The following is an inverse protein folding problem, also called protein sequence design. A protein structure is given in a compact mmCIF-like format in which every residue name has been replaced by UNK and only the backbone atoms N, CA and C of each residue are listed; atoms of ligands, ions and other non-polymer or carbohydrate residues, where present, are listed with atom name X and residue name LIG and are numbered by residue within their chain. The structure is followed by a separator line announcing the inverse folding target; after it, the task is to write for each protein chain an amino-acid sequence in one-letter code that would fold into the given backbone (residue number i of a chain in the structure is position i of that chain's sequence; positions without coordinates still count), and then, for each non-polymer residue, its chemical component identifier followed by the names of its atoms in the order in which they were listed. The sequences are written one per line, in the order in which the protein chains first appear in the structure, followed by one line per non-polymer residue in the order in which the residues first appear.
data_IF_942506148182
#
_entry.id   IF_942506148182
#
_cell.length_a   1.000
_cell.length_b   1.000
_cell.length_c   1.000
_cell.angle_alpha   90.00
_cell.angle_beta   90.00
_cell.angle_gamma   90.00
#
_symmetry.space_group_name_H-M   'P 1'
#
loop_
_entity.id
_entity.type
_entity.pdbx_description
1 polymer ?
#
# COMPACT_ATOMS: atom_id res chain seq x y z
N UNK A 1 -4.37 -7.57 16.56
CA UNK A 1 -3.18 -8.77 16.65
C UNK A 1 -3.63 -9.42 15.77
N UNK A 2 -3.58 -9.79 14.38
CA UNK A 2 -3.51 -10.05 13.32
C UNK A 2 -3.09 -11.46 13.34
N UNK A 3 -3.48 -12.57 13.57
CA UNK A 3 -3.08 -13.97 13.46
C UNK A 3 -3.63 -14.23 12.16
N UNK A 4 -2.03 -14.88 11.64
CA UNK A 4 -2.12 -15.80 10.24
C UNK A 4 -2.63 -16.52 10.14
N UNK A 5 -3.00 -16.96 9.40
CA UNK A 5 -3.47 -17.99 8.41
C UNK A 5 -2.76 -17.84 6.96
N UNK A 6 -1.74 -17.96 7.22
CA UNK A 6 -0.61 -18.23 5.79
C UNK A 6 -0.48 -19.77 4.72
N UNK A 7 -1.60 -20.42 4.90
CA UNK A 7 -0.73 -21.74 4.33
C UNK A 7 -2.22 -21.48 2.99
N UNK A 8 -3.23 -20.73 2.53
CA UNK A 8 -3.65 -20.43 1.45
C UNK A 8 -2.79 -19.30 0.12
N UNK A 9 -2.46 -18.51 0.96
CA UNK A 9 -1.83 -17.29 0.31
C UNK A 9 -0.31 -17.50 0.06
N UNK A 10 0.16 -18.22 -0.04
CA UNK A 10 1.74 -19.19 -0.37
C UNK A 10 1.73 -19.31 -1.70
N UNK A 11 0.84 -19.76 -2.39
CA UNK A 11 0.46 -19.25 -3.69
C UNK A 11 1.09 -18.16 -4.34
N UNK A 12 0.69 -17.08 -3.52
CA UNK A 12 1.09 -15.48 -4.01
C UNK A 12 2.47 -15.04 -3.59
N UNK A 13 3.30 -16.01 -3.10
CA UNK A 13 4.65 -15.97 -2.22
C UNK A 13 5.84 -16.07 -2.59
N UNK A 14 5.88 -17.11 -4.36
CA UNK A 14 6.78 -17.39 -5.09
C UNK A 14 7.31 -16.19 -6.26
N UNK A 15 6.99 -15.01 -6.37
CA UNK A 15 7.23 -14.30 -7.09
C UNK A 15 8.63 -14.41 -7.58
N UNK A 16 10.03 -14.19 -8.23
CA UNK A 16 11.22 -14.59 -8.30
C UNK A 16 11.13 -13.21 -8.63
N UNK A 17 11.95 -12.58 -7.64
CA UNK A 17 12.96 -11.17 -7.71
C UNK A 17 13.68 -10.87 -8.99
N UNK A 18 13.42 -11.29 -10.50
CA UNK A 18 14.18 -11.23 -11.24
C UNK A 18 15.57 -10.40 -11.58
N UNK A 19 15.63 -9.82 -10.61
CA UNK A 19 16.29 -8.34 -11.02
C UNK A 19 17.82 -8.63 -10.37
N UNK A 20 19.18 -7.55 -10.91
CA UNK A 20 20.24 -7.64 -10.69
C UNK A 20 20.75 -7.78 -9.60
N UNK A 21 20.47 -7.16 -8.79
CA UNK A 21 20.25 -5.98 -7.61
C UNK A 21 19.98 -7.63 -6.09
N UNK A 22 19.88 -8.93 -6.23
CA UNK A 22 19.74 -9.70 -5.93
C UNK A 22 20.19 -9.73 -4.40
N UNK A 23 21.49 -9.37 -3.84
CA UNK A 23 22.33 -9.39 -2.98
C UNK A 23 21.68 -8.41 -1.87
N UNK A 24 21.31 -7.48 -2.20
CA UNK A 24 20.37 -6.36 -1.37
C UNK A 24 18.95 -6.93 -0.87
N UNK A 25 18.61 -7.77 -1.71
CA UNK A 25 16.91 -8.45 -1.44
C UNK A 25 17.20 -9.16 -0.55
N UNK A 26 18.00 -10.13 -0.88
CA UNK A 26 18.70 -11.26 0.14
C UNK A 26 18.88 -10.81 1.31
N UNK A 27 19.89 -9.40 1.33
CA UNK A 27 20.01 -9.45 3.03
C UNK A 27 19.04 -8.59 3.83
N UNK A 28 18.07 -8.12 3.02
CA UNK A 28 16.68 -7.74 3.57
C UNK A 28 15.48 -9.21 4.10
N UNK A 29 15.34 -9.44 2.93
CA UNK A 29 14.66 -10.95 3.52
C UNK A 29 15.21 -11.76 4.76
N UNK A 30 16.96 -11.81 4.81
CA UNK A 30 17.38 -12.30 5.89
C UNK A 30 17.44 -11.44 6.93
N UNK A 31 17.27 -9.93 7.20
CA UNK A 31 16.96 -9.00 8.21
C UNK A 31 15.60 -9.43 8.77
N UNK A 32 14.47 -9.06 7.68
CA UNK A 32 13.13 -8.72 7.99
C UNK A 32 12.45 -9.68 8.23
N UNK A 33 12.78 -11.34 7.57
CA UNK A 33 12.09 -12.62 7.32
C UNK A 33 10.67 -12.49 6.17
N UNK A 34 11.23 -11.32 5.65
CA UNK A 34 9.86 -10.67 4.56
C UNK A 34 10.57 -11.16 2.91
N UNK A 35 9.45 -12.00 2.60
CA UNK A 35 10.13 -12.21 0.90
C UNK A 35 9.91 -10.70 0.09
N UNK A 36 9.45 -10.24 0.08
CA UNK A 36 9.09 -8.68 -0.28
C UNK A 36 7.96 -7.94 0.74
N UNK A 37 8.50 -6.69 0.46
CA UNK A 37 7.80 -5.70 1.22
C UNK A 37 6.63 -5.23 1.04
N UNK A 38 5.31 -6.38 0.94
CA UNK A 38 4.42 -6.38 1.01
C UNK A 38 3.36 -8.27 1.30
N UNK A 39 2.76 -7.79 2.51
CA UNK A 39 2.41 -9.35 2.88
C UNK A 39 1.28 -8.85 1.96
N UNK A 40 -0.12 -10.24 1.88
CA UNK A 40 -1.10 -10.25 1.34
C UNK A 40 -1.58 -11.43 1.93
N UNK A 41 -3.03 -11.55 1.89
CA UNK A 41 -3.27 -12.63 2.50
C UNK A 41 -5.04 -12.73 2.55
N UNK A 42 -5.81 -13.41 3.19
CA UNK A 42 -6.84 -13.35 3.87
C UNK A 42 -6.99 -13.41 4.89
N UNK A 43 -8.04 -12.64 5.28
CA UNK A 43 -8.69 -12.53 7.02
C UNK A 43 -10.00 -12.41 7.59
N UNK A 44 -10.23 -12.67 8.56
CA UNK A 44 -11.63 -12.35 8.92
C UNK A 44 -11.80 -11.34 10.03
N UNK A 45 -12.27 -10.05 9.41
CA UNK A 45 -12.27 -8.93 10.43
C UNK A 45 -14.18 -9.03 10.91
N UNK A 46 -14.52 -9.16 11.83
CA UNK A 46 -15.62 -9.30 12.64
C UNK A 46 -16.73 -10.67 11.83
N UNK A 47 -15.99 -11.63 11.90
CA UNK A 47 -16.60 -12.78 11.12
C UNK A 47 -16.45 -12.43 9.67
N UNK A 48 -16.40 -11.33 9.45
CA UNK A 48 -16.37 -11.28 7.18
C UNK A 48 -14.94 -11.64 6.81
N UNK A 49 -14.98 -12.30 5.63
CA UNK A 49 -13.99 -12.58 5.08
C UNK A 49 -13.57 -11.28 4.07
N UNK A 50 -11.95 -11.20 3.94
CA UNK A 50 -11.80 -9.97 3.25
C UNK A 50 -10.23 -10.50 3.01
N UNK A 51 -9.47 -9.48 1.73
CA UNK A 51 -8.35 -10.06 1.47
C UNK A 51 -7.88 -8.97 2.27
N UNK A 52 -6.62 -9.15 2.47
CA UNK A 52 -5.72 -7.56 3.29
C UNK A 52 -4.16 -7.63 2.84
N UNK A 53 -4.03 -6.63 2.26
CA UNK A 53 -2.38 -6.13 1.94
C UNK A 53 -1.50 -5.11 2.83
N UNK A 54 -0.52 -5.74 3.61
CA UNK A 54 0.10 -4.78 4.16
C UNK A 54 1.50 -4.41 4.05
N UNK A 55 1.54 -3.63 3.31
CA UNK A 55 3.02 -3.00 3.35
C UNK A 55 3.88 -2.44 4.32
N UNK A 56 5.17 -2.85 4.22
CA UNK A 56 6.34 -3.31 5.53
C UNK A 56 7.53 -2.77 5.24
N UNK A 57 7.62 -0.91 5.81
CA UNK A 57 8.68 -0.05 5.78
C UNK A 57 9.86 -0.54 5.47
N UNK A 58 10.65 -1.50 6.98
CA UNK A 58 11.35 -2.23 6.78
C UNK A 58 12.14 -2.70 6.09
N UNK A 59 11.47 -3.06 4.42
CA UNK A 59 11.76 -3.80 3.28
C UNK A 59 11.98 -2.81 2.28
N UNK A 60 12.90 -1.56 2.21
CA UNK A 60 13.23 -0.65 1.21
C UNK A 60 12.08 0.36 1.15
N UNK A 61 11.85 1.09 3.11
CA UNK A 61 10.68 1.55 2.50
C UNK A 61 9.77 0.87 2.02
N UNK A 62 9.75 0.45 2.32
CA UNK A 62 8.56 -0.23 1.54
C UNK A 62 7.81 0.14 -0.26
N UNK A 63 9.00 0.72 -0.95
CA UNK A 63 8.84 0.89 -2.26
C UNK A 63 8.55 -0.18 -3.51
N UNK A 64 7.58 0.03 -3.83
CA UNK A 64 7.05 -0.64 -5.40
C UNK A 64 7.85 -0.85 -6.04
N UNK A 65 8.27 -1.89 -6.51
CA UNK A 65 8.97 -3.10 -7.49
C UNK A 65 7.69 -3.55 -7.82
N UNK A 66 8.81 -4.77 -8.76
CA UNK A 66 7.52 -5.63 -9.37
C UNK A 66 6.85 -6.54 -8.66
N UNK A 67 7.59 -7.05 -7.89
CA UNK A 67 6.82 -8.40 -7.29
C UNK A 67 5.88 -7.57 -6.21
N UNK A 68 6.17 -6.69 -5.68
CA UNK A 68 5.23 -6.04 -4.83
C UNK A 68 3.83 -5.67 -5.38
N UNK A 69 4.24 -4.71 -6.77
CA UNK A 69 3.13 -4.78 -7.65
C UNK A 69 2.27 -5.88 -8.26
N UNK A 70 3.04 -6.81 -8.03
CA UNK A 70 2.37 -8.38 -8.79
C UNK A 70 1.70 -9.17 -7.80
N UNK A 71 2.14 -8.66 -6.68
CA UNK A 71 1.28 -9.30 -5.12
C UNK A 71 0.05 -8.84 -5.09
N UNK A 72 -0.09 -7.46 -5.08
CA UNK A 72 -0.97 -6.40 -5.19
C UNK A 72 -1.89 -6.70 -6.03
N UNK A 73 -1.78 -6.82 -7.09
CA UNK A 73 -2.51 -7.16 -8.61
C UNK A 73 -2.92 -8.58 -8.20
N UNK A 74 -2.49 -9.52 -7.68
CA UNK A 74 -2.91 -11.27 -7.86
C UNK A 74 -3.59 -10.80 -6.67
N UNK A 75 -3.55 -10.40 -5.37
CA UNK A 75 -4.65 -10.27 -4.18
C UNK A 75 -5.87 -9.39 -4.42
N UNK A 76 -5.24 -8.67 -5.24
CA UNK A 76 -7.19 -7.81 -5.82
C UNK A 76 -7.75 -8.53 -6.74
N UNK A 77 -7.34 -9.30 -7.89
CA UNK A 77 -7.73 -10.08 -9.31
C UNK A 77 -8.42 -11.17 -8.23
N UNK A 78 -7.94 -12.30 -7.32
CA UNK A 78 -8.09 -13.38 -6.18
C UNK A 78 -9.15 -12.67 -5.84
N UNK A 79 -9.36 -11.51 -4.96
CA UNK A 79 -10.75 -10.87 -3.92
C UNK A 79 -11.47 -10.80 -5.12
N UNK A 80 -11.30 -10.55 -6.47
CA UNK A 80 -12.35 -10.32 -7.41
C UNK A 80 -12.87 -11.18 -7.94
N UNK A 81 -12.53 -12.31 -8.07
CA UNK A 81 -12.80 -13.85 -8.11
C UNK A 81 -14.05 -14.83 -7.39
N UNK A 82 -13.16 -13.98 -6.10
CA UNK A 82 -13.76 -14.80 -4.09
C UNK A 82 -15.05 -13.71 -4.28
N UNK A 83 -15.16 -12.70 -4.99
CA UNK A 83 -15.91 -11.59 -4.23
C UNK A 83 -15.96 -10.77 -2.75
N UNK A 84 -14.74 -10.86 -2.27
CA UNK A 84 -14.19 -10.78 -1.39
C UNK A 84 -13.85 -8.72 -1.69
N UNK A 85 -14.17 -8.20 -0.38
CA UNK A 85 -13.46 -7.18 -0.41
C UNK A 85 -11.96 -6.97 -0.26
N UNK A 86 -11.57 -5.84 -0.31
CA UNK A 86 -10.40 -5.70 -0.26
C UNK A 86 -9.58 -4.05 0.72
N UNK A 87 -8.56 -4.64 1.24
CA UNK A 87 -8.44 -3.54 1.95
C UNK A 87 -6.93 -3.74 2.51
N UNK A 88 -6.20 -2.52 1.68
CA UNK A 88 -4.52 -2.64 1.96
C UNK A 88 -4.03 -1.20 2.99
N UNK A 89 -3.33 -1.80 3.34
CA UNK A 89 -2.38 -0.60 4.41
C UNK A 89 -0.90 -0.64 3.65
N UNK A 90 -1.31 0.84 3.11
CA UNK A 90 0.02 1.50 2.36
C UNK A 90 0.73 2.05 3.41
N UNK A 91 2.24 2.10 2.96
CA UNK A 91 3.21 3.15 3.99
C UNK A 91 4.94 2.33 3.07
N UNK A 92 4.81 3.50 2.01
CA UNK A 92 5.70 3.61 1.32
C UNK A 92 6.33 4.63 0.85
N UNK A 93 7.35 4.42 0.59
CA UNK A 93 8.85 5.70 0.16
C UNK A 93 8.14 6.03 -1.76
N UNK A 94 7.29 5.26 -2.36
CA UNK A 94 7.11 5.15 -3.71
C UNK A 94 7.65 3.62 -4.86
N UNK A 95 7.86 4.40 -5.49
CA UNK A 95 7.85 3.15 -6.98
C UNK A 95 9.55 3.00 -6.43
N UNK A 96 9.86 1.47 -6.89
CA UNK A 96 11.06 1.15 -6.67
C UNK A 96 12.44 1.86 -7.59
N UNK A 97 13.33 2.41 -7.09
CA UNK A 97 14.19 3.13 -8.50
C UNK A 97 15.02 2.85 -9.02
N UNK A 98 15.73 1.58 -8.30
CA UNK A 98 16.65 0.19 -8.73
C UNK A 98 15.89 -0.46 -9.58
N UNK A 99 14.77 -0.60 -9.60
CA UNK A 99 14.09 -1.24 -11.02
C UNK A 99 13.84 -0.83 -12.13
N UNK A 100 14.04 1.11 -12.30
CA UNK A 100 13.40 1.64 -13.57
C UNK A 100 12.19 1.52 -13.77
N UNK A 101 12.15 1.49 -14.89
CA UNK A 101 10.69 1.79 -15.52
C UNK A 101 9.87 0.67 -15.62
N UNK A 102 9.95 -0.50 -14.78
CA UNK A 102 9.45 -1.62 -14.66
C UNK A 102 8.52 -1.39 -13.21
N UNK A 103 9.57 -0.50 -12.26
CA UNK A 103 8.44 -0.36 -10.79
C UNK A 103 7.19 0.73 -11.33
N UNK A 104 7.72 1.87 -12.45
CA UNK A 104 6.54 2.77 -12.77
C UNK A 104 5.63 1.62 -13.49
N UNK A 105 5.61 0.91 -14.03
CA UNK A 105 4.67 -0.05 -14.64
C UNK A 105 3.60 -0.71 -13.74
N UNK A 106 3.85 -1.10 -12.71
CA UNK A 106 3.59 -1.17 -10.91
C UNK A 106 2.17 -0.47 -10.94
N UNK A 107 2.31 1.08 -11.30
CA UNK A 107 1.11 2.12 -10.82
C UNK A 107 -0.16 1.71 -12.21
N UNK A 108 0.36 1.20 -13.20
CA UNK A 108 -0.89 0.85 -14.17
C UNK A 108 -1.41 -0.59 -13.68
N UNK A 109 -0.16 -1.39 -13.33
CA UNK A 109 -1.23 -2.82 -12.80
C UNK A 109 -2.19 -2.85 -12.04
N UNK A 110 -1.31 -2.44 -10.76
CA UNK A 110 -2.59 -2.30 -9.74
C UNK A 110 -3.59 -1.78 -9.67
N UNK A 111 -3.98 -0.67 -10.67
CA UNK A 111 -4.67 0.78 -10.67
C UNK A 111 -5.46 -0.18 -11.95
N UNK A 112 -5.06 -0.82 -12.80
CA UNK A 112 -6.09 -1.62 -13.33
C UNK A 112 -7.00 -2.71 -13.04
N UNK A 113 -5.73 -3.91 -11.75
CA UNK A 113 -6.52 -4.82 -11.44
C UNK A 113 -7.86 -4.36 -10.22
N UNK A 114 -7.48 -2.57 -9.39
CA UNK A 114 -8.76 -1.76 -8.93
C UNK A 114 -9.63 -1.71 -9.60
N UNK A 115 -9.23 -1.26 -10.79
CA UNK A 115 -10.67 -1.20 -11.56
C UNK A 115 -11.66 -2.12 -11.78
N UNK A 116 -11.18 -3.64 -11.88
CA UNK A 116 -11.85 -4.76 -12.46
C UNK A 116 -12.11 -4.70 -11.31
N UNK A 117 -11.37 -4.57 -9.91
CA UNK A 117 -12.48 -4.93 -8.34
C UNK A 117 -13.46 -3.97 -8.46
N UNK A 118 -14.04 -2.81 -8.65
CA UNK A 118 -14.64 -2.07 -8.76
C UNK A 118 -15.52 -2.02 -9.65
N UNK A 119 -15.56 -2.25 -10.94
CA UNK A 119 -16.37 -3.14 -11.71
C UNK A 119 -17.33 -3.71 -11.60
N UNK A 120 -16.67 -4.79 -10.45
CA UNK A 120 -17.22 -5.98 -10.72
C UNK A 120 -18.76 -5.60 -8.96
N UNK A 121 -18.35 -3.86 -8.45
CA UNK A 121 -19.07 -3.32 -7.69
C UNK A 121 -18.99 -4.48 -6.20
N UNK A 122 -17.13 -4.29 -6.26
CA UNK A 122 -16.77 -4.80 -4.59
C UNK A 122 -16.16 -3.28 -4.02
N UNK A 123 -16.22 -3.35 -2.18
CA UNK A 123 -15.52 -2.29 -2.09
C UNK A 123 -13.76 -2.89 -1.99
N UNK A 124 -13.17 -1.62 -1.92
CA UNK A 124 -12.18 -1.26 -1.70
C UNK A 124 -11.62 0.09 -0.63
N UNK A 125 -10.68 -0.72 0.39
CA UNK A 125 -10.70 0.21 1.26
C UNK A 125 -9.02 0.22 1.73
N UNK A 126 -8.46 1.75 1.22
CA UNK A 126 -7.15 2.20 1.51
C UNK A 126 -6.35 2.55 2.77
N UNK A 127 -5.83 2.56 3.63
CA UNK A 127 -4.86 2.70 4.80
C UNK A 127 -3.95 3.19 4.47
N UNK A 128 -3.82 4.76 4.58
CA UNK A 128 -2.65 5.17 4.26
C UNK A 128 -1.92 4.84 5.80
N UNK A 129 -0.86 4.80 5.79
CA UNK A 129 0.25 5.09 6.99
C UNK A 129 1.36 5.97 6.91
N UNK A 130 1.99 6.28 7.82
CA UNK A 130 3.24 6.87 7.43
C UNK A 130 4.46 6.50 7.08
N UNK A 131 5.39 6.79 6.27
CA UNK A 131 4.89 7.54 4.75
C UNK A 131 3.91 6.71 4.04
N UNK A 132 3.61 7.74 3.42
CA UNK A 132 2.85 7.00 1.85
C UNK A 132 2.56 8.03 0.62
N UNK A 133 3.99 7.92 -0.09
CA UNK A 133 4.31 9.30 -1.14
C UNK A 133 4.48 8.17 -2.38
N UNK A 134 4.72 9.39 -3.18
CA UNK A 134 5.71 8.85 -4.95
C UNK A 134 4.19 7.89 -5.64
N UNK A 135 5.01 6.93 -6.26
CA UNK A 135 4.14 6.35 -7.26
C UNK A 135 3.14 5.39 -6.44
N UNK A 136 3.33 4.98 -5.19
CA UNK A 136 2.20 4.24 -4.15
C UNK A 136 1.40 5.10 -4.11
N UNK A 137 1.08 6.63 -3.59
CA UNK A 137 -0.15 7.36 -3.81
C UNK A 137 -0.57 7.82 -4.90
N UNK A 138 0.36 7.93 -6.22
CA UNK A 138 -0.19 8.29 -7.48
C UNK A 138 -1.08 6.86 -7.50
N UNK A 139 -1.08 5.72 -7.32
CA UNK A 139 -1.81 4.49 -7.60
C UNK A 139 -2.67 3.71 -6.73
N UNK A 140 -2.37 2.93 -5.69
CA UNK A 140 -3.66 2.31 -5.73
C UNK A 140 -3.55 2.51 -4.20
N UNK A 141 -3.36 3.21 -3.04
CA UNK A 141 -2.73 4.02 -1.91
C UNK A 141 -4.17 5.18 -2.29
N UNK A 142 -4.62 5.78 -3.50
CA UNK A 142 -5.73 6.91 -3.57
C UNK A 142 -6.64 6.40 -4.30
N UNK A 143 -6.74 5.71 -4.43
CA UNK A 143 -8.14 4.66 -5.46
C UNK A 143 -8.88 3.77 -4.72
N UNK A 144 -9.09 3.78 -2.94
CA UNK A 144 -9.91 3.62 -2.24
C UNK A 144 -11.28 4.10 -2.58
N UNK A 145 -12.63 2.91 -2.62
CA UNK A 145 -13.62 3.76 -2.36
C UNK A 145 -13.62 4.28 -0.50
N UNK A 146 -13.28 4.15 0.26
CA UNK A 146 -12.90 4.86 1.63
C UNK A 146 -11.20 4.78 1.57
N UNK A 147 -10.83 5.75 1.86
CA UNK A 147 -9.58 6.40 2.12
C UNK A 147 -9.72 7.12 3.39
N UNK A 148 -8.70 6.13 4.49
CA UNK A 148 -8.66 6.16 6.37
C UNK A 148 -6.69 6.46 6.03
N UNK A 149 -7.06 7.25 7.01
CA UNK A 149 -5.21 7.48 7.32
C UNK A 149 -5.05 7.57 8.55
N UNK A 150 -3.35 7.04 8.90
CA UNK A 150 -3.45 7.65 10.52
C UNK A 150 -2.99 9.12 10.65
N UNK A 151 -3.19 9.44 11.85
CA UNK A 151 -2.89 10.63 12.62
C UNK A 151 -1.67 11.43 11.94
N UNK A 152 -1.29 12.25 11.65
CA UNK A 152 -0.05 12.90 10.98
C UNK A 152 0.96 11.87 10.13
N UNK A 153 0.29 11.06 9.85
CA UNK A 153 1.03 10.51 8.26
C UNK A 153 1.40 11.51 7.36
N UNK A 154 2.32 11.10 6.44
CA UNK A 154 2.87 12.01 4.89
C UNK A 154 2.49 11.46 4.39
N UNK A 155 1.52 11.85 3.40
CA UNK A 155 0.72 11.72 2.37
C UNK A 155 0.72 12.62 0.90
N UNK A 156 1.50 12.21 0.10
CA UNK A 156 2.14 13.16 -1.05
C UNK A 156 2.95 12.55 -2.19
N UNK A 157 2.68 13.38 -3.23
CA UNK A 157 3.22 12.43 -4.04
C UNK A 157 5.07 12.81 -3.74
N UNK A 158 5.67 14.02 -4.00
CA UNK A 158 6.67 14.68 -3.88
C UNK A 158 6.65 14.88 -2.31
N UNK A 159 7.92 14.47 -1.68
CA UNK A 159 8.44 14.72 -0.45
C UNK A 159 8.58 16.05 0.09
N UNK A 160 8.34 16.55 1.17
CA UNK A 160 8.08 17.58 1.21
C UNK A 160 9.63 18.32 1.13
N UNK A 161 10.75 17.66 2.07
CA UNK A 161 12.33 18.44 1.03
C UNK A 161 12.79 18.19 0.00
N UNK A 162 11.69 17.55 -0.72
CA UNK A 162 12.11 18.08 -2.77
C UNK A 162 11.38 19.04 -3.12
N UNK A 163 10.45 19.35 -2.30
CA UNK A 163 9.45 20.37 -2.99
C UNK A 163 9.90 21.31 -2.24
N UNK A 164 10.39 21.93 -1.09
CA UNK A 164 11.38 23.04 -0.42
C UNK A 164 12.45 23.42 -1.54
N UNK A 165 13.54 22.35 -1.64
CA UNK A 165 14.77 22.32 -2.73
C UNK A 165 14.37 22.68 -3.95
N UNK A 166 12.93 22.38 -4.85
CA UNK A 166 12.35 22.92 -5.79
C UNK A 166 11.97 24.30 -6.15
N UNK A 167 11.47 24.81 -4.74
CA UNK A 167 10.34 26.30 -4.97
C UNK A 167 11.69 26.97 -4.07
N UNK A 168 12.56 26.48 -3.32
CA UNK A 168 13.24 27.55 -2.69
C UNK A 168 12.72 28.25 -1.37
N UNK A 169 11.38 27.47 -1.08
CA UNK A 169 10.70 27.92 0.20
C UNK A 169 10.30 27.28 0.66
N UNK A 170 10.41 27.10 2.46
CA UNK A 170 9.64 26.34 3.32
C UNK A 170 8.26 25.88 3.07
N UNK A 171 7.91 24.83 3.42
CA UNK A 171 6.29 24.56 3.30
C UNK A 171 5.59 25.13 4.92
N UNK A 172 4.43 25.10 4.86
CA UNK A 172 3.33 25.31 5.45
C UNK A 172 3.26 24.11 6.84
N UNK A 173 3.51 24.45 8.00
CA UNK A 173 3.24 23.84 8.75
C UNK A 173 2.23 22.48 8.52
N UNK A 174 2.46 21.61 8.67
CA UNK A 174 1.19 20.58 8.47
C UNK A 174 1.03 19.92 6.91
N UNK A 175 1.11 20.67 5.80
CA UNK A 175 1.66 20.56 4.42
C UNK A 175 1.65 18.75 4.28
N UNK A 176 1.19 18.77 3.59
CA UNK A 176 0.81 16.82 3.37
C UNK A 176 0.75 15.92 4.56
N UNK A 177 0.27 16.50 5.50
CA UNK A 177 -0.32 15.72 6.76
C UNK A 177 -1.86 14.95 6.49
N UNK A 178 -2.03 13.36 6.84
CA UNK A 178 -3.42 13.38 6.89
C UNK A 178 -4.53 14.33 7.63
N UNK A 179 -4.16 14.98 8.60
CA UNK A 179 -4.96 16.11 8.70
C UNK A 179 -5.26 17.12 7.32
N UNK A 180 -4.39 17.83 7.07
CA UNK A 180 -4.16 18.61 5.89
C UNK A 180 -4.90 18.19 4.59
N UNK A 181 -4.61 16.50 4.19
CA UNK A 181 -5.70 15.96 3.22
C UNK A 181 -6.89 15.59 3.73
N UNK A 182 -7.34 15.81 4.81
CA UNK A 182 -8.54 15.38 4.98
C UNK A 182 -9.39 16.71 4.83
N UNK A 183 -8.65 18.07 5.30
CA UNK A 183 -9.20 19.14 4.79
C UNK A 183 -9.19 19.55 3.10
N UNK A 184 -8.55 18.65 2.75
CA UNK A 184 -8.59 18.87 1.55
C UNK A 184 -9.48 17.93 0.43
N UNK A 185 -10.03 17.06 1.20
CA UNK A 185 -10.93 16.27 0.56
C UNK A 185 -10.55 14.68 0.00
N UNK A 186 -8.82 14.86 0.06
CA UNK A 186 -8.35 13.34 -0.43
C UNK A 186 -8.38 12.31 0.61
N UNK A 187 -8.44 12.31 1.93
CA UNK A 187 -8.73 11.50 2.88
C UNK A 187 -10.10 11.32 3.09
N UNK A 188 -11.27 10.37 3.51
CA UNK A 188 -12.75 10.53 4.11
C UNK A 188 -12.50 10.74 5.74
N UNK A 189 -11.46 9.92 6.57
CA UNK A 189 -11.39 9.77 7.57
C UNK A 189 -9.81 10.10 8.17
N UNK A 190 -9.31 10.43 9.34
CA UNK A 190 -8.36 10.55 9.90
C UNK A 190 -8.38 9.15 10.70
N UNK A 191 -8.17 8.28 11.24
CA UNK A 191 -8.36 7.32 12.32
C UNK A 191 -6.84 6.95 13.16
N UNK A 192 -6.94 6.86 14.66
CA UNK A 192 -5.69 6.43 15.17
C UNK A 192 -5.66 4.76 15.07
N UNK A 193 -4.56 4.29 15.08
CA UNK A 193 -4.28 2.92 14.90
C UNK A 193 -5.25 1.94 15.50
N UNK A 194 -5.27 1.96 16.96
CA UNK A 194 -5.98 1.38 17.91
C UNK A 194 -7.96 1.19 17.73
N UNK A 195 -8.38 2.43 16.78
CA UNK A 195 -9.55 2.57 16.12
C UNK A 195 -10.13 1.66 15.23
N UNK A 196 -8.59 1.54 14.05
CA UNK A 196 -8.63 1.48 12.92
C UNK A 196 -9.66 0.21 13.17
N UNK A 197 -9.47 -0.84 13.69
CA UNK A 197 -10.35 -2.16 13.56
C UNK A 197 -11.81 -1.68 13.75
N UNK A 198 -12.02 -1.21 14.83
CA UNK A 198 -13.85 -0.81 15.18
C UNK A 198 -13.95 0.16 14.02
N UNK A 199 -13.54 1.20 13.00
CA UNK A 199 -13.70 1.68 12.13
C UNK A 199 -14.34 1.05 10.61
N UNK A 200 -13.47 -0.63 10.47
CA UNK A 200 -13.19 -1.49 9.42
C UNK A 200 -14.09 -2.11 9.68
N UNK A 201 -15.20 -2.02 10.78
CA UNK A 201 -16.03 -3.37 11.46
C UNK A 201 -17.41 -2.40 10.45
N UNK A 202 -17.28 -0.86 10.64
CA UNK A 202 -18.61 -0.18 10.60
C UNK A 202 -18.95 -0.48 9.39
#
# INVERSE_FOLDING_TARGET
MYKRQDEELSLLGDIPNTFSWTPVVEKLQEKTGLSEAVITGKAKIDGRETAIGVCDGRFLMASMGEAVGEKIARAVERATEERLPVILFACSGGARMQEGIVSLMQMAKTSAALKHHSDAGLLYISVLTDPTTGGVTASFAMLGDVILAEPKALIGFAGPRVIEQTIGEKLPAGFQRSEFQLEHGFVDQVVPRDQLRDTLIR
#
